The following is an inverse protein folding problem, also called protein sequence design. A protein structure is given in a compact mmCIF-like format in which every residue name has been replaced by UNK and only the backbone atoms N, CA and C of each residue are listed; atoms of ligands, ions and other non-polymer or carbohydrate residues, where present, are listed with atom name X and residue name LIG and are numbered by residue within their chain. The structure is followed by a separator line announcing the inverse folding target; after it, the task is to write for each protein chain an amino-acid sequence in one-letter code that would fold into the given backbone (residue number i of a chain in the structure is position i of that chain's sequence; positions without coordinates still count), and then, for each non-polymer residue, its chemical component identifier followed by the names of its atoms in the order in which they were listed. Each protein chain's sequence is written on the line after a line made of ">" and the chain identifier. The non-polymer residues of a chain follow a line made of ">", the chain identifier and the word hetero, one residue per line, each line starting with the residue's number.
data_IF_492186836435
#
_entry.id   IF_492186836435
#
_cell.length_a   1.000
_cell.length_b   1.000
_cell.length_c   1.000
_cell.angle_alpha   90.00
_cell.angle_beta   90.00
_cell.angle_gamma   90.00
#
_symmetry.space_group_name_H-M   'P 1'
#
loop_
_entity.id
_entity.type
_entity.pdbx_description
1 polymer ?
#
# COMPACT_ATOMS: atom_id res chain seq x y z
N UNK A 1 0.03 1.49 11.23
CA UNK A 1 1.86 1.61 10.94
C UNK A 1 2.24 0.69 10.32
N UNK A 2 3.00 0.54 9.09
CA UNK A 2 3.51 -0.61 8.18
C UNK A 2 5.15 -0.64 8.54
N UNK A 3 5.11 -1.78 8.95
CA UNK A 3 6.77 -2.19 9.37
C UNK A 3 7.57 -2.29 8.14
N UNK A 4 9.18 -1.83 8.66
CA UNK A 4 9.55 -2.09 7.09
C UNK A 4 9.76 -3.25 7.02
N UNK A 5 10.09 -3.43 5.59
CA UNK A 5 10.23 -4.80 5.01
C UNK A 5 9.15 -5.69 5.05
N UNK A 6 7.72 -5.08 5.57
CA UNK A 6 6.78 -6.39 6.02
C UNK A 6 7.50 -6.80 7.37
N UNK A 7 8.33 -6.89 8.12
CA UNK A 7 8.87 -7.02 8.99
C UNK A 7 7.71 -7.40 10.49
N UNK A 8 7.90 -8.87 10.70
CA UNK A 8 7.41 -8.87 12.01
C UNK A 8 6.19 -9.37 11.89
N UNK A 9 5.11 -9.44 10.54
CA UNK A 9 4.47 -10.18 9.93
C UNK A 9 3.81 -11.52 10.27
N UNK A 10 2.51 -12.14 11.60
CA UNK A 10 2.36 -12.56 12.31
C UNK A 10 3.46 -12.66 13.62
N UNK A 11 4.24 -12.13 13.79
CA UNK A 11 4.91 -12.49 15.19
C UNK A 11 4.35 -11.34 16.39
N UNK A 12 3.72 -11.84 17.01
CA UNK A 12 3.18 -11.74 18.51
C UNK A 12 4.04 -10.65 19.15
N UNK A 13 4.76 -11.14 19.28
CA UNK A 13 6.20 -9.61 20.05
C UNK A 13 6.31 -8.62 19.46
N UNK A 14 6.14 -8.50 18.38
CA UNK A 14 5.95 -7.35 17.44
C UNK A 14 4.44 -6.67 17.68
N UNK A 15 3.68 -7.50 17.80
CA UNK A 15 2.47 -6.73 17.56
C UNK A 15 1.79 -6.54 19.01
N UNK A 16 2.09 -7.78 20.06
CA UNK A 16 2.35 -6.74 21.69
C UNK A 16 2.85 -5.41 21.92
N UNK A 17 4.47 -5.35 21.14
CA UNK A 17 5.54 -4.44 21.54
C UNK A 17 4.16 -3.13 20.92
N UNK A 18 4.17 -3.08 19.71
CA UNK A 18 3.65 -1.90 18.82
C UNK A 18 1.99 -1.66 19.54
N UNK A 19 1.24 -2.80 20.06
CA UNK A 19 -0.15 -2.06 21.17
C UNK A 19 0.20 -1.39 22.22
N UNK A 20 1.04 -2.07 23.00
CA UNK A 20 2.29 -1.37 23.77
C UNK A 20 2.02 -0.18 24.06
N UNK A 21 2.66 0.83 22.76
CA UNK A 21 2.39 1.90 21.89
C UNK A 21 1.40 2.86 21.66
N UNK A 22 0.33 1.73 21.54
CA UNK A 22 -1.06 2.61 21.20
C UNK A 22 -1.34 2.23 19.72
N UNK A 23 -0.38 2.08 19.03
CA UNK A 23 -0.77 1.42 17.25
C UNK A 23 -1.83 0.38 17.50
N UNK A 24 -3.03 0.48 16.90
CA UNK A 24 -4.14 -0.09 16.82
C UNK A 24 -3.74 -0.97 15.50
N UNK A 25 -2.84 -1.14 14.74
CA UNK A 25 -2.79 -1.76 13.74
C UNK A 25 -1.18 -1.98 12.97
N UNK A 26 -0.43 -2.70 12.68
CA UNK A 26 0.72 -3.32 11.77
C UNK A 26 0.24 -3.43 10.43
N UNK A 27 -0.13 -2.60 9.31
CA UNK A 27 -0.87 -2.75 8.05
C UNK A 27 0.43 -2.94 7.13
N UNK A 28 0.52 -4.25 6.30
CA UNK A 28 1.34 -4.52 5.13
C UNK A 28 0.47 -3.93 4.26
N UNK A 29 0.53 -4.65 2.75
CA UNK A 29 0.11 -4.75 1.08
C UNK A 29 -0.22 -6.28 0.99
N UNK A 30 -1.42 -6.33 0.48
CA UNK A 30 -1.59 -7.58 -0.21
C UNK A 30 -1.19 -7.91 -2.15
N UNK A 31 -0.82 -6.59 -2.78
CA UNK A 31 -0.26 -6.50 -4.08
C UNK A 31 0.80 -5.53 -3.60
N UNK A 32 2.07 -5.95 -4.64
CA UNK A 32 3.17 -4.92 -4.42
C UNK A 32 3.73 -4.64 -6.69
N UNK A 33 3.26 -3.71 -6.76
CA UNK A 33 3.73 -3.32 -8.12
C UNK A 33 5.25 -3.20 -8.27
N UNK A 34 5.96 -3.44 -7.26
CA UNK A 34 7.43 -3.22 -7.46
C UNK A 34 8.18 -2.14 -8.10
N UNK A 35 7.60 -0.72 -7.71
CA UNK A 35 7.86 0.24 -7.86
C UNK A 35 9.55 1.02 -7.90
N UNK A 36 9.97 0.03 -6.60
CA UNK A 36 11.21 0.42 -5.95
C UNK A 36 12.39 -0.70 -6.80
N UNK A 37 11.98 -1.52 -7.18
CA UNK A 37 12.75 -2.61 -8.30
C UNK A 37 12.68 -2.25 -9.88
N UNK A 38 11.82 -1.94 -10.39
CA UNK A 38 11.39 -2.01 -11.45
C UNK A 38 11.06 -0.50 -12.61
N UNK A 39 11.95 0.53 -11.26
CA UNK A 39 11.92 2.37 -11.54
C UNK A 39 10.82 2.89 -11.58
N UNK A 40 9.59 2.42 -11.34
CA UNK A 40 7.93 3.55 -11.49
C UNK A 40 7.47 2.22 -12.83
N UNK A 41 7.93 1.01 -13.23
CA UNK A 41 7.15 0.84 -14.70
C UNK A 41 6.13 0.88 -14.62
N UNK A 42 4.89 2.15 -15.16
CA UNK A 42 3.55 1.75 -15.13
C UNK A 42 2.97 0.34 -16.15
N UNK A 43 3.22 0.10 -17.26
CA UNK A 43 3.22 -1.34 -17.65
C UNK A 43 2.99 -2.02 -16.47
N UNK A 44 4.02 -2.60 -16.22
CA UNK A 44 4.21 -3.82 -15.03
C UNK A 44 3.27 -3.66 -13.75
N UNK A 45 3.05 -1.85 -13.36
CA UNK A 45 2.04 -2.11 -12.23
C UNK A 45 0.79 -2.59 -12.63
N UNK A 46 -0.08 -1.76 -14.15
CA UNK A 46 -1.21 -2.12 -14.30
C UNK A 46 -1.19 -4.05 -14.32
N UNK A 47 0.02 -4.74 -15.11
CA UNK A 47 -0.09 -6.15 -15.32
C UNK A 47 -0.55 -6.83 -13.97
N UNK A 48 0.30 -6.04 -13.03
CA UNK A 48 -0.18 -6.58 -11.37
C UNK A 48 -1.14 -6.49 -10.82
N UNK A 49 -1.64 -5.38 -10.99
CA UNK A 49 -3.01 -4.73 -10.44
C UNK A 49 -4.12 -5.21 -11.37
N UNK A 50 -3.57 -5.72 -12.56
CA UNK A 50 -4.82 -5.79 -13.48
C UNK A 50 -5.56 -7.19 -13.40
N UNK A 51 -4.87 -8.12 -12.35
CA UNK A 51 -5.29 -9.53 -12.06
C UNK A 51 -6.21 -9.48 -10.96
N UNK A 52 -6.55 -8.24 -10.60
CA UNK A 52 -7.45 -8.30 -9.28
C UNK A 52 -8.66 -8.17 -9.90
N UNK A 53 -10.09 -9.12 -8.88
CA UNK A 53 -10.84 -9.44 -8.88
C UNK A 53 -11.95 -8.48 -8.05
N UNK A 54 -11.80 -7.58 -7.43
CA UNK A 54 -13.25 -7.43 -6.92
C UNK A 54 -13.31 -7.77 -5.22
N UNK A 55 -12.03 -8.18 -4.61
CA UNK A 55 -12.09 -8.29 -3.50
C UNK A 55 -10.79 -7.16 -2.61
N UNK A 56 -11.08 -6.54 -1.95
CA UNK A 56 -10.96 -5.13 -0.97
C UNK A 56 -9.23 -5.04 -1.06
N UNK A 57 -8.12 -4.41 -1.49
CA UNK A 57 -6.84 -4.42 -1.45
C UNK A 57 -6.10 -3.31 -1.00
N UNK A 58 -5.11 -3.88 -0.25
CA UNK A 58 -4.03 -2.85 0.01
C UNK A 58 -2.96 -2.94 -0.66
N UNK A 59 -2.10 -2.12 -1.63
CA UNK A 59 -1.43 -1.76 -2.78
C UNK A 59 -0.11 -1.00 -2.09
N UNK A 60 0.86 -1.42 -2.48
CA UNK A 60 2.35 -0.69 -1.82
C UNK A 60 2.52 -0.30 -3.22
N UNK A 61 2.99 1.11 -2.76
CA UNK A 61 3.80 2.21 -3.15
C UNK A 61 4.98 3.04 -2.50
N UNK A 62 6.13 3.71 -3.38
CA UNK A 62 7.08 4.43 -2.95
C UNK A 62 7.53 5.76 -3.53
N UNK A 63 7.60 6.76 -2.25
CA UNK A 63 8.14 7.99 -2.89
C UNK A 63 9.35 8.15 -3.69
N UNK A 64 10.25 7.07 -2.90
CA UNK A 64 11.53 7.66 -3.17
C UNK A 64 11.71 5.70 -3.72
N UNK A 65 12.25 5.58 -4.58
CA UNK A 65 13.53 4.55 -5.07
C UNK A 65 14.13 4.92 -6.60
N UNK A 66 15.21 4.40 -6.93
CA UNK A 66 16.03 5.00 -7.58
C UNK A 66 15.27 5.27 -9.06
N UNK A 67 15.99 6.31 -9.81
CA UNK A 67 14.74 7.03 -11.05
C UNK A 67 13.86 7.18 -10.45
N UNK A 68 13.38 7.69 -9.34
CA UNK A 68 12.06 8.23 -8.53
C UNK A 68 11.88 9.66 -9.28
N UNK A 69 10.94 10.25 -10.10
CA UNK A 69 10.92 11.18 -10.30
C UNK A 69 9.70 12.06 -9.77
N UNK A 70 9.29 13.58 -9.53
CA UNK A 70 8.02 14.08 -9.21
C UNK A 70 7.25 13.55 -9.83
N UNK A 71 7.55 14.02 -11.64
CA UNK A 71 6.42 13.57 -12.79
C UNK A 71 6.33 11.79 -12.69
N UNK A 72 7.30 11.24 -12.78
CA UNK A 72 6.84 9.68 -12.61
C UNK A 72 6.37 9.18 -11.83
N UNK A 73 6.03 9.68 -10.69
CA UNK A 73 5.36 8.93 -9.69
C UNK A 73 3.73 9.62 -9.56
N UNK A 74 3.53 10.33 -10.27
CA UNK A 74 2.54 11.17 -10.58
C UNK A 74 1.92 10.27 -11.84
N UNK A 75 2.47 10.07 -12.67
CA UNK A 75 1.93 9.45 -13.87
C UNK A 75 2.13 8.25 -13.38
N UNK A 76 2.59 7.30 -12.51
CA UNK A 76 2.37 5.94 -11.92
C UNK A 76 0.58 6.11 -11.34
N UNK A 77 1.08 6.69 -10.51
CA UNK A 77 -0.19 7.27 -9.10
C UNK A 77 -1.31 7.43 -10.28
N UNK A 78 -1.13 8.32 -11.43
CA UNK A 78 -2.78 8.50 -12.11
C UNK A 78 -2.77 7.17 -13.14
N UNK A 79 -2.39 6.24 -13.58
CA UNK A 79 -2.50 5.22 -13.99
C UNK A 79 -2.76 3.92 -13.37
N UNK A 80 -2.76 3.95 -11.84
CA UNK A 80 -3.11 2.75 -11.23
C UNK A 80 -4.34 3.14 -10.12
N UNK A 81 -4.76 4.55 -10.72
CA UNK A 81 -5.59 5.06 -9.77
C UNK A 81 -6.64 4.46 -10.64
N UNK A 82 -6.16 4.88 -12.19
CA UNK A 82 -7.49 4.63 -13.16
C UNK A 82 -7.94 3.58 -13.88
N UNK A 83 -6.55 2.76 -13.56
CA UNK A 83 -6.91 1.45 -13.53
C UNK A 83 -8.10 0.56 -12.77
N UNK A 84 -7.88 0.75 -11.90
CA UNK A 84 -8.47 0.46 -10.27
C UNK A 84 -10.26 1.01 -10.33
N UNK A 85 -10.00 2.27 -10.60
CA UNK A 85 -11.36 2.81 -11.00
C UNK A 85 -12.00 1.73 -11.95
N UNK A 86 -11.58 2.15 -13.18
CA UNK A 86 -12.08 1.00 -14.45
C UNK A 86 -12.59 -0.06 -14.28
N UNK A 87 -11.98 -1.01 -13.15
CA UNK A 87 -12.26 -2.20 -12.27
C UNK A 87 -13.57 -1.87 -11.34
N UNK A 88 -14.25 -1.24 -11.02
CA UNK A 88 -15.07 -0.59 -9.93
C UNK A 88 -14.31 -0.52 -8.64
N UNK A 89 -13.30 -0.12 -8.10
CA UNK A 89 -12.83 -0.01 -7.02
C UNK A 89 -13.51 1.35 -6.53
N UNK A 90 -12.98 1.81 -5.21
CA UNK A 90 -12.94 2.71 -4.65
C UNK A 90 -11.52 3.17 -3.64
N UNK A 91 -11.33 4.20 -4.26
CA UNK A 91 -10.32 4.42 -3.29
C UNK A 91 -10.41 4.90 -1.94
N UNK A 92 -10.01 4.36 -0.92
CA UNK A 92 -10.61 4.63 0.67
C UNK A 92 -9.09 4.44 1.62
N UNK A 93 -9.65 5.39 2.53
CA UNK A 93 -8.39 5.51 3.78
C UNK A 93 -8.06 4.01 4.82
N UNK A 94 -7.19 3.88 4.96
CA UNK A 94 -6.98 2.49 5.49
C UNK A 94 -8.06 2.62 6.75
N UNK A 95 -8.19 3.72 7.04
CA UNK A 95 -9.27 3.78 8.33
C UNK A 95 -10.61 3.02 8.08
N UNK A 96 -10.59 3.69 6.62
CA UNK A 96 -12.08 2.69 6.31
C UNK A 96 -11.93 1.24 5.90
N UNK A 97 -10.96 1.11 5.34
CA UNK A 97 -10.72 -0.18 4.93
C UNK A 97 -10.66 -1.18 5.83
N UNK A 98 -10.05 -0.58 6.93
CA UNK A 98 -9.81 -1.95 8.00
C UNK A 98 -10.90 -1.49 9.30
N UNK A 99 -12.04 -0.77 8.87
CA UNK A 99 -13.18 -0.61 10.21
C UNK A 99 -12.90 -0.35 11.17
N UNK A 100 -11.22 0.38 11.12
CA UNK A 100 -10.71 0.94 12.62
C UNK A 100 -10.24 2.37 12.80
N UNK A 101 -10.75 3.18 13.79
CA UNK A 101 -9.76 4.32 13.67
C UNK A 101 -8.36 4.18 13.85
N UNK A 102 -7.95 5.86 12.86
CA UNK A 102 -6.54 5.74 12.59
C UNK A 102 -5.90 6.18 14.12
N UNK A 103 -4.21 5.35 14.02
CA UNK A 103 -3.93 5.91 14.95
C UNK A 103 -3.81 7.55 15.25
N UNK A 104 -3.81 8.03 16.20
CA UNK A 104 -3.87 9.81 16.74
C UNK A 104 -2.82 9.53 18.18
N UNK A 105 -1.47 10.84 17.42
CA UNK A 105 -0.90 10.85 18.67
C UNK A 105 -1.29 11.79 19.60
N UNK A 106 -1.65 11.74 20.53
CA UNK A 106 -2.48 12.68 21.54
C UNK A 106 -0.87 13.76 21.93
#
# INVERSE_FOLDING_TARGET
>A
MRPPYGSGNGNQNVMNTLKNFGINAACNWHVDPMDWDNGGNINYAKQVLGKLNGEGVITLNHLQYNGATAQGILDLSKAEIELMLSKGYKPVTMEECLGMNAYKKN
#
